data_IF_067232189091
#
_entry.id   IF_067232189091
#
_cell.length_a   1.000
_cell.length_b   1.000
_cell.length_c   1.000
_cell.angle_alpha   90.00
_cell.angle_beta   90.00
_cell.angle_gamma   90.00
#
_symmetry.space_group_name_H-M   'P 1'
#
loop_
_entity.id
_entity.type
_entity.pdbx_description
1 polymer ?
#
# COMPACT_ATOMS: atom_id res chain seq x y z
N UNK A 1 -19.22 12.69 6.19
CA UNK A 1 -17.98 13.22 7.54
C UNK A 1 -16.91 12.18 6.50
N UNK A 2 -16.77 10.10 6.86
CA UNK A 2 -15.91 10.48 6.19
C UNK A 2 -15.81 9.88 4.72
N UNK A 3 -16.92 9.45 3.57
CA UNK A 3 -16.38 9.82 2.61
C UNK A 3 -15.92 11.49 2.12
N UNK A 4 -16.14 12.31 3.08
CA UNK A 4 -15.26 13.66 2.29
C UNK A 4 -14.22 13.30 2.77
N UNK A 5 -13.50 12.92 4.01
CA UNK A 5 -12.16 12.72 3.78
C UNK A 5 -11.45 12.05 2.96
N UNK A 6 -12.20 11.28 2.23
CA UNK A 6 -11.69 10.48 0.85
C UNK A 6 -11.59 10.74 -0.21
N UNK A 7 -12.62 12.25 -0.21
CA UNK A 7 -13.16 12.68 -1.53
C UNK A 7 -12.01 14.29 -1.38
N UNK A 8 -11.79 14.93 -0.06
CA UNK A 8 -10.17 15.68 0.10
C UNK A 8 -9.09 14.78 -0.74
N UNK A 9 -9.06 13.72 0.13
CA UNK A 9 -7.26 13.29 -0.16
C UNK A 9 -7.31 13.08 -1.53
N UNK A 10 -8.36 12.73 -2.37
CA UNK A 10 -8.51 12.19 -3.90
C UNK A 10 -8.11 13.89 -4.35
N UNK A 11 -9.25 14.53 -4.24
CA UNK A 11 -8.78 15.73 -4.58
C UNK A 11 -7.47 16.30 -4.53
N UNK A 12 -6.68 16.35 -3.56
CA UNK A 12 -5.37 16.72 -2.82
C UNK A 12 -4.44 16.02 -4.07
N UNK A 13 -4.71 14.51 -4.01
CA UNK A 13 -4.27 13.91 -4.98
C UNK A 13 -3.99 14.02 -6.06
N UNK A 14 -4.84 14.68 -6.72
CA UNK A 14 -4.96 15.05 -7.77
C UNK A 14 -3.90 16.37 -8.22
N UNK A 15 -4.29 17.41 -7.19
CA UNK A 15 -3.66 18.43 -7.21
C UNK A 15 -2.36 18.15 -6.99
N UNK A 16 -1.31 17.75 -6.27
CA UNK A 16 -0.47 16.71 -6.20
C UNK A 16 0.41 16.51 -7.44
N UNK A 17 -0.35 15.67 -7.66
CA UNK A 17 0.18 14.67 -9.01
C UNK A 17 0.21 15.52 -10.00
N UNK A 18 -0.76 16.74 -10.17
CA UNK A 18 -0.77 17.57 -11.37
C UNK A 18 0.39 19.09 -11.15
N UNK A 19 0.62 19.25 -9.84
CA UNK A 19 1.74 19.96 -10.07
C UNK A 19 3.20 19.05 -9.73
N UNK A 20 3.30 18.04 -9.67
CA UNK A 20 4.69 17.51 -10.30
C UNK A 20 4.39 17.42 -11.46
N UNK A 21 3.84 16.92 -12.13
CA UNK A 21 3.64 16.66 -13.65
C UNK A 21 3.93 18.32 -14.29
N UNK A 22 3.35 19.00 -13.60
CA UNK A 22 4.00 20.47 -14.30
C UNK A 22 5.41 21.23 -14.58
N UNK A 23 5.91 20.79 -13.08
CA UNK A 23 7.74 20.52 -12.84
C UNK A 23 8.85 19.49 -13.65
N UNK A 24 7.81 18.52 -14.63
CA UNK A 24 8.39 17.55 -15.53
C UNK A 24 8.32 18.59 -16.85
N UNK A 25 9.09 19.70 -16.83
CA UNK A 25 9.52 20.22 -18.26
C UNK A 25 8.32 20.32 -18.91
N UNK A 26 7.36 21.01 -17.69
CA UNK A 26 6.12 21.29 -18.29
C UNK A 26 4.72 20.80 -18.61
N UNK A 27 5.19 19.31 -18.23
CA UNK A 27 4.26 18.31 -18.17
C UNK A 27 3.32 17.57 -19.25
N UNK A 28 3.17 18.38 -20.65
CA UNK A 28 2.81 17.75 -21.73
C UNK A 28 4.00 17.31 -22.36
N UNK A 29 2.97 16.12 -23.13
CA UNK A 29 4.34 15.83 -24.21
C UNK A 29 4.56 16.71 -24.96
N UNK A 30 5.62 16.84 -25.63
CA UNK A 30 6.33 17.70 -26.45
C UNK A 30 7.30 16.90 -27.45
N UNK A 31 7.14 17.46 -29.04
CA UNK A 31 7.99 17.00 -29.65
C UNK A 31 9.48 17.73 -29.79
N UNK A 32 10.63 16.91 -29.16
CA UNK A 32 11.75 17.55 -28.95
C UNK A 32 12.44 18.33 -30.23
N UNK A 33 12.14 18.45 -31.18
CA UNK A 33 12.53 18.91 -32.49
C UNK A 33 11.75 20.56 -32.33
N UNK A 34 10.26 20.28 -32.69
CA UNK A 34 9.77 21.72 -32.76
C UNK A 34 8.73 22.29 -31.61
N UNK A 35 8.83 21.42 -30.20
CA UNK A 35 8.11 21.77 -28.89
C UNK A 35 6.70 21.96 -29.30
N UNK A 36 6.14 21.48 -30.52
CA UNK A 36 4.76 20.96 -30.39
C UNK A 36 4.33 20.28 -29.21
N UNK A 37 2.89 20.47 -28.86
CA UNK A 37 2.29 19.58 -27.70
C UNK A 37 1.43 18.30 -28.49
N UNK A 38 2.25 17.35 -28.64
CA UNK A 38 1.99 15.91 -28.83
C UNK A 38 0.86 15.22 -28.24
N UNK A 39 1.01 15.90 -27.03
CA UNK A 39 -0.10 14.84 -25.95
C UNK A 39 0.07 15.18 -24.44
N UNK A 40 -0.83 14.39 -23.62
CA UNK A 40 -1.28 14.80 -22.56
C UNK A 40 0.11 14.48 -21.47
N UNK A 41 0.90 13.86 -21.95
CA UNK A 41 2.74 13.70 -21.12
C UNK A 41 2.27 13.27 -19.74
N UNK A 42 2.43 13.97 -18.31
CA UNK A 42 3.01 13.45 -17.00
C UNK A 42 1.52 13.56 -16.37
N UNK A 43 0.74 15.06 -17.02
CA UNK A 43 -0.62 15.19 -16.71
C UNK A 43 -1.51 13.94 -16.76
N UNK A 44 -1.19 13.24 -17.68
CA UNK A 44 -2.27 11.50 -17.83
C UNK A 44 -2.28 11.13 -16.32
N UNK A 45 -0.87 11.27 -15.15
CA UNK A 45 -1.03 10.44 -14.35
C UNK A 45 -2.54 11.33 -13.41
N UNK A 46 -2.21 12.41 -13.17
CA UNK A 46 -3.42 13.22 -12.61
C UNK A 46 -4.59 12.80 -13.22
N UNK A 47 -5.20 12.92 -14.22
CA UNK A 47 -6.31 12.72 -14.68
C UNK A 47 -6.66 11.18 -14.50
N UNK A 48 -5.79 10.08 -14.90
CA UNK A 48 -6.38 8.71 -14.50
C UNK A 48 -6.70 8.88 -13.13
N UNK A 49 -5.27 9.31 -12.01
CA UNK A 49 -6.55 9.51 -10.68
C UNK A 49 -7.68 10.27 -10.27
N UNK A 50 -8.12 11.10 -10.87
CA UNK A 50 -9.10 12.63 -11.22
C UNK A 50 -10.52 10.97 -11.47
N UNK A 51 -10.16 10.40 -12.81
CA UNK A 51 -11.50 9.26 -13.00
C UNK A 51 -11.67 7.93 -12.17
N UNK A 52 -10.46 7.46 -11.82
CA UNK A 52 -10.31 6.54 -11.03
C UNK A 52 -11.01 6.74 -9.82
N UNK A 53 -10.64 8.06 -9.14
CA UNK A 53 -11.45 8.85 -7.94
C UNK A 53 -12.83 8.77 -8.07
N UNK A 54 -13.45 9.07 -9.47
CA UNK A 54 -14.84 9.32 -9.44
C UNK A 54 -15.64 7.96 -9.53
N UNK A 55 -14.87 7.30 -11.05
CA UNK A 55 -15.28 5.79 -10.70
C UNK A 55 -15.29 4.51 -9.49
N UNK A 56 -14.28 4.80 -8.29
CA UNK A 56 -13.90 4.68 -7.07
C UNK A 56 -15.25 4.87 -6.31
N UNK A 57 -15.78 6.17 -6.29
CA UNK A 57 -17.24 6.93 -5.44
C UNK A 57 -18.12 6.43 -5.49
N UNK A 58 -18.46 5.76 -7.06
CA UNK A 58 -19.95 5.61 -7.48
C UNK A 58 -19.58 3.81 -6.74
N UNK A 59 -18.22 3.10 -7.09
CA UNK A 59 -18.19 2.19 -6.58
C UNK A 59 -18.59 1.58 -4.95
N UNK A 60 -17.81 2.79 -4.39
CA UNK A 60 -18.24 2.71 -2.77
C UNK A 60 -19.61 3.16 -2.22
N UNK A 61 -19.83 3.68 -3.12
CA UNK A 61 -21.15 4.54 -2.90
C UNK A 61 -22.42 3.11 -2.96
N UNK A 62 -22.14 2.55 -4.45
CA UNK A 62 -22.97 1.00 -4.65
C UNK A 62 -22.77 -0.40 -3.91
N UNK A 63 -21.34 -0.21 -3.29
CA UNK A 63 -20.96 -1.59 -2.06
C UNK A 63 -21.75 -0.55 -0.67
N UNK A 64 -21.61 0.31 -0.77
CA UNK A 64 -22.13 0.52 0.44
C UNK A 64 -23.76 0.27 1.10
N UNK A 65 -24.56 0.36 -0.32
CA UNK A 65 -25.77 -0.77 -0.13
C UNK A 65 -26.02 -2.04 -0.36
N UNK A 66 -25.15 -3.02 -0.22
CA UNK A 66 -24.76 -4.10 -0.36
C UNK A 66 -24.03 -4.93 1.19
N UNK A 67 -24.84 -5.56 2.01
CA UNK A 67 -24.53 -6.04 3.08
C UNK A 67 -23.17 -7.03 3.09
N UNK A 68 -22.74 -6.49 3.80
CA UNK A 68 -20.92 -7.14 4.05
C UNK A 68 -21.53 -8.45 4.15
N UNK A 69 -22.18 -8.83 4.97
CA UNK A 69 -22.17 -10.32 5.44
C UNK A 69 -22.47 -11.07 3.76
N UNK A 70 -23.44 -10.67 3.26
CA UNK A 70 -23.46 -11.25 1.63
C UNK A 70 -22.17 -11.20 0.97
N UNK A 71 -21.62 -10.06 1.01
CA UNK A 71 -20.09 -10.44 0.57
C UNK A 71 -19.14 -11.19 0.82
N UNK A 72 -19.10 -11.29 2.14
CA UNK A 72 -18.41 -12.36 3.01
C UNK A 72 -18.84 -14.14 2.45
N UNK A 73 -20.14 -14.37 2.21
CA UNK A 73 -20.20 -15.23 2.13
C UNK A 73 -20.42 -16.19 0.91
N UNK A 74 -20.38 -14.98 -0.65
CA UNK A 74 -19.76 -15.51 -1.74
C UNK A 74 -18.40 -15.73 -1.83
N UNK A 75 -17.60 -16.15 -0.62
CA UNK A 75 -15.98 -15.83 -0.68
C UNK A 75 -15.88 -16.52 -1.51
N UNK A 76 -16.10 -17.86 -2.20
CA UNK A 76 -15.27 -18.79 -2.43
C UNK A 76 -15.34 -18.06 -4.23
N UNK A 77 -16.24 -17.28 -4.92
CA UNK A 77 -16.42 -16.54 -6.40
C UNK A 77 -15.34 -15.66 -6.24
N UNK A 78 -15.22 -14.83 -5.07
CA UNK A 78 -14.28 -13.56 -4.91
C UNK A 78 -12.81 -14.16 -4.72
N UNK A 79 -12.54 -14.79 -3.86
CA UNK A 79 -11.07 -15.84 -3.74
C UNK A 79 -10.75 -16.37 -5.20
N UNK A 80 -11.55 -17.24 -6.02
CA UNK A 80 -11.26 -17.98 -6.96
C UNK A 80 -11.08 -16.77 -8.29
N UNK A 81 -11.60 -15.67 -8.15
CA UNK A 81 -11.44 -14.27 -9.50
C UNK A 81 -9.83 -13.86 -8.93
N UNK A 82 -9.63 -13.59 -7.78
CA UNK A 82 -8.51 -12.82 -7.06
C UNK A 82 -7.27 -13.34 -7.20
N UNK A 83 -7.10 -14.50 -6.90
CA UNK A 83 -5.89 -15.25 -6.95
C UNK A 83 -6.03 -15.99 -8.29
N UNK A 84 -7.30 -16.70 -9.41
CA UNK A 84 -7.05 -16.97 -10.37
C UNK A 84 -6.37 -15.69 -11.20
N UNK A 85 -6.38 -14.32 -11.11
CA UNK A 85 -5.73 -13.63 -11.26
C UNK A 85 -4.16 -13.88 -10.82
N UNK A 86 -3.89 -13.76 -9.67
CA UNK A 86 -2.87 -13.72 -8.96
C UNK A 86 -1.72 -14.54 -9.32
N UNK A 87 -2.23 -16.36 -9.41
CA UNK A 87 -1.63 -17.26 -9.37
C UNK A 87 -0.68 -17.23 -10.60
N UNK A 88 -1.53 -17.25 -12.15
CA UNK A 88 -0.61 -17.14 -13.59
C UNK A 88 0.84 -15.83 -13.47
N UNK A 89 0.52 -14.71 -12.42
CA UNK A 89 1.55 -14.29 -12.59
C UNK A 89 3.37 -14.74 -12.00
N UNK A 90 2.95 -15.92 -11.30
CA UNK A 90 3.70 -16.18 -10.29
C UNK A 90 5.08 -17.33 -11.58
N UNK A 91 4.33 -17.37 -12.81
CA UNK A 91 4.81 -18.24 -13.73
C UNK A 91 4.87 -17.78 -15.15
N UNK A 92 4.17 -16.69 -15.40
CA UNK A 92 3.93 -16.24 -16.80
C UNK A 92 4.79 -14.80 -16.31
N UNK A 93 6.02 -14.47 -17.12
CA UNK A 93 6.96 -13.31 -17.34
C UNK A 93 6.25 -12.42 -18.69
N UNK A 94 6.16 -11.45 -18.38
CA UNK A 94 5.75 -10.62 -19.71
C UNK A 94 5.30 -11.44 -20.90
N UNK A 95 4.15 -11.74 -20.74
CA UNK A 95 3.50 -12.76 -21.83
C UNK A 95 2.58 -11.23 -22.55
N UNK A 96 2.92 -11.22 -23.86
CA UNK A 96 2.48 -10.33 -24.55
C UNK A 96 1.43 -10.74 -25.27
N UNK A 97 -0.08 -10.63 -25.24
CA UNK A 97 -1.03 -10.95 -26.32
C UNK A 97 -1.75 -10.01 -27.07
N UNK A 98 -1.24 -8.51 -27.25
CA UNK A 98 -1.55 -7.13 -27.57
C UNK A 98 -2.07 -6.52 -26.83
N UNK A 99 -3.33 -6.12 -26.57
CA UNK A 99 -3.49 -5.27 -25.30
C UNK A 99 -3.34 -5.76 -24.36
N UNK A 100 -2.99 -6.93 -23.88
CA UNK A 100 -2.62 -7.53 -22.47
C UNK A 100 -1.62 -7.95 -22.34
N UNK A 101 -0.80 -7.63 -21.27
CA UNK A 101 0.34 -8.36 -21.15
C UNK A 101 0.62 -8.71 -19.38
N UNK A 102 0.84 -10.23 -19.41
CA UNK A 102 0.14 -10.86 -17.81
C UNK A 102 1.85 -11.23 -17.97
N UNK A 103 2.05 -10.51 -16.06
CA UNK A 103 3.26 -11.13 -14.93
C UNK A 103 4.27 -9.85 -15.87
N UNK A 104 3.68 -8.56 -16.15
CA UNK A 104 4.30 -7.28 -16.28
C UNK A 104 5.28 -6.70 -15.55
N UNK A 105 6.35 -6.52 -15.82
CA UNK A 105 7.08 -5.58 -14.64
C UNK A 105 6.98 -4.20 -15.38
N UNK A 106 6.22 -3.64 -13.73
CA UNK A 106 6.07 -1.85 -13.86
C UNK A 106 7.62 -1.29 -13.53
N UNK A 107 8.39 -2.04 -13.61
CA UNK A 107 9.88 -0.72 -13.21
C UNK A 107 11.18 -1.84 -13.42
N UNK A 108 12.19 -1.58 -13.46
CA UNK A 108 13.27 -2.43 -13.64
C UNK A 108 13.92 -3.18 -12.09
N UNK A 109 12.69 -3.75 -12.13
CA UNK A 109 12.52 -5.00 -10.51
C UNK A 109 12.08 -6.28 -10.87
N UNK A 110 13.00 -7.67 -10.24
CA UNK A 110 12.16 -8.72 -10.25
C UNK A 110 10.85 -8.72 -10.33
N UNK A 111 9.98 -7.93 -9.97
CA UNK A 111 8.61 -8.22 -9.81
C UNK A 111 7.62 -8.16 -10.50
N UNK A 112 7.17 -9.52 -10.75
CA UNK A 112 6.55 -9.58 -12.28
C UNK A 112 4.83 -9.60 -11.78
N UNK A 113 4.39 -8.80 -10.68
CA UNK A 113 3.13 -8.82 -10.03
C UNK A 113 2.11 -8.13 -10.56
N UNK A 114 2.25 -7.60 -12.38
CA UNK A 114 1.27 -6.73 -13.01
C UNK A 114 0.37 -7.25 -14.10
N UNK A 115 -0.80 -6.62 -14.68
CA UNK A 115 -1.03 -6.67 -15.80
C UNK A 115 -1.06 -5.53 -16.65
N UNK A 116 -0.77 -5.55 -17.56
CA UNK A 116 -1.17 -4.39 -18.43
C UNK A 116 -1.98 -4.60 -19.54
N UNK A 117 -3.00 -3.70 -20.05
CA UNK A 117 -3.90 -3.53 -20.12
C UNK A 117 -3.72 -2.49 -20.91
N UNK A 118 -3.19 -2.37 -22.12
CA UNK A 118 -3.23 -1.23 -23.22
C UNK A 118 -2.69 -0.30 -22.41
N UNK A 119 -3.06 0.91 -21.95
CA UNK A 119 -2.27 2.00 -21.06
C UNK A 119 -2.42 1.96 -20.02
N UNK A 120 -2.74 0.92 -19.50
CA UNK A 120 -3.25 0.80 -18.02
C UNK A 120 -2.67 -0.41 -17.15
N UNK A 121 -1.89 -0.12 -16.18
CA UNK A 121 -1.58 -1.17 -15.30
C UNK A 121 -2.69 -1.68 -13.79
N UNK A 122 -2.35 -3.25 -13.48
CA UNK A 122 -3.49 -3.65 -12.42
C UNK A 122 -2.56 -4.83 -11.67
N UNK A 123 -2.81 -4.77 -10.15
CA UNK A 123 -1.62 -4.96 -9.47
C UNK A 123 -3.04 -6.60 -9.08
N UNK A 124 -3.03 -7.65 -9.40
CA UNK A 124 -3.93 -8.33 -8.42
C UNK A 124 -3.84 -8.53 -7.31
N UNK A 125 -2.94 -8.73 -6.46
CA UNK A 125 -2.40 -8.84 -5.21
C UNK A 125 -3.22 -7.41 -4.42
N UNK A 126 -3.42 -6.24 -4.89
CA UNK A 126 -4.11 -5.22 -4.05
C UNK A 126 -5.84 -5.55 -4.36
N UNK A 127 -6.56 -6.27 -5.00
CA UNK A 127 -7.81 -6.92 -5.24
C UNK A 127 -7.69 -8.32 -4.23
N UNK A 128 -6.67 -8.82 -4.63
CA UNK A 128 -6.70 -10.07 -3.63
C UNK A 128 -6.80 -9.70 -1.89
N UNK A 129 -6.05 -8.31 -1.37
CA UNK A 129 -6.12 -7.89 -0.29
C UNK A 129 -7.53 -7.73 0.46
N UNK A 130 -8.05 -7.44 -0.19
CA UNK A 130 -9.67 -6.87 -0.27
C UNK A 130 -10.73 -8.35 0.03
N UNK A 131 -10.48 -9.64 -0.82
CA UNK A 131 -10.66 -10.82 -0.85
C UNK A 131 -9.96 -11.52 0.26
N UNK A 132 -8.83 -11.20 0.70
CA UNK A 132 -8.45 -11.70 2.39
C UNK A 132 -8.83 -11.27 3.53
N UNK A 133 -8.78 -9.82 3.28
CA UNK A 133 -9.54 -9.47 4.71
C UNK A 133 -11.10 -9.62 4.72
N UNK A 134 -11.89 -10.19 3.78
CA UNK A 134 -13.29 -11.07 3.59
C UNK A 134 -13.45 -12.43 4.49
N UNK A 135 -12.12 -13.07 4.11
CA UNK A 135 -12.53 -14.78 4.10
C UNK A 135 -11.49 -14.46 5.60
N UNK A 136 -10.31 -13.88 5.95
CA UNK A 136 -9.40 -13.99 7.23
C UNK A 136 -10.75 -13.27 8.39
N UNK A 137 -11.58 -12.43 7.94
CA UNK A 137 -12.39 -11.65 9.15
C UNK A 137 -14.24 -12.96 9.16
N UNK A 138 -14.01 -13.91 8.43
CA UNK A 138 -14.53 -14.87 8.57
C UNK A 138 -14.10 -15.27 9.08
N UNK A 139 -12.77 -16.26 8.69
CA UNK A 139 -12.35 -16.77 9.65
C UNK A 139 -12.00 -16.96 10.89
N UNK A 140 -11.79 -15.78 11.83
CA UNK A 140 -11.47 -15.23 13.15
C UNK A 140 -12.89 -15.46 13.57
N UNK A 141 -14.23 -15.20 12.49
CA UNK A 141 -15.60 -15.13 13.45
C UNK A 141 -15.71 -16.07 13.79
N UNK A 142 -15.89 -17.60 13.20
CA UNK A 142 -15.78 -19.05 13.35
C UNK A 142 -14.67 -19.21 14.20
N UNK A 143 -13.65 -19.15 14.46
CA UNK A 143 -12.84 -19.68 15.29
C UNK A 143 -12.33 -18.85 16.54
N UNK A 144 -13.62 -17.68 16.99
CA UNK A 144 -13.10 -16.79 18.09
C UNK A 144 -12.92 -17.14 19.39
N UNK A 145 -13.55 -18.05 19.63
CA UNK A 145 -14.06 -18.13 21.44
C UNK A 145 -12.62 -19.46 21.67
N UNK A 146 -11.82 -19.77 20.44
CA UNK A 146 -10.58 -20.73 20.49
C UNK A 146 -9.66 -20.43 19.67
N UNK A 147 -9.67 -18.87 19.67
CA UNK A 147 -8.29 -18.62 18.97
C UNK A 147 -6.78 -18.81 19.46
N UNK A 148 -7.13 -19.09 20.69
CA UNK A 148 -5.96 -19.28 21.51
C UNK A 148 -5.51 -20.62 21.29
N UNK A 149 -6.29 -21.31 20.82
CA UNK A 149 -5.89 -22.67 20.75
C UNK A 149 -5.02 -23.07 19.65
N UNK A 150 -3.91 -23.88 20.00
CA UNK A 150 -3.14 -24.16 19.21
C UNK A 150 -3.19 -24.75 17.36
N UNK A 151 -4.07 -25.44 17.47
CA UNK A 151 -4.57 -26.24 16.35
C UNK A 151 -5.50 -25.23 15.82
N UNK A 152 -6.47 -23.28 16.49
CA UNK A 152 -6.84 -22.74 15.58
C UNK A 152 -5.86 -21.78 15.39
N UNK A 153 -5.01 -21.33 15.89
CA UNK A 153 -3.95 -20.21 15.72
C UNK A 153 -3.00 -20.56 14.52
N UNK A 154 -2.34 -22.48 14.37
CA UNK A 154 -2.07 -22.69 13.37
C UNK A 154 -2.96 -22.80 12.01
N UNK A 155 -3.96 -22.89 12.13
CA UNK A 155 -4.81 -22.59 11.06
C UNK A 155 -5.40 -21.35 10.57
N UNK A 156 -5.06 -19.99 11.32
CA UNK A 156 -5.34 -19.06 11.11
C UNK A 156 -4.01 -18.47 11.20
N UNK A 157 -2.47 -18.97 11.21
CA UNK A 157 -1.06 -18.53 10.62
C UNK A 157 -0.99 -19.34 8.80
N UNK A 158 -1.60 -20.67 9.17
CA UNK A 158 -1.80 -20.96 7.54
C UNK A 158 -2.33 -20.19 6.64
N UNK A 159 -3.81 -20.01 7.31
CA UNK A 159 -4.46 -19.01 6.36
C UNK A 159 -3.90 -17.73 5.96
N UNK A 160 -3.29 -16.63 6.38
CA UNK A 160 -2.24 -15.79 6.68
C UNK A 160 -0.93 -15.97 6.24
N UNK A 161 -0.34 -17.02 6.19
CA UNK A 161 1.11 -17.13 5.45
C UNK A 161 0.70 -17.47 3.69
N UNK A 162 -0.30 -18.31 3.96
CA UNK A 162 -0.51 -18.34 1.86
C UNK A 162 -0.28 -17.08 1.24
N UNK A 163 -1.09 -16.31 1.60
CA UNK A 163 -0.99 -15.14 0.82
C UNK A 163 0.41 -14.38 0.37
N UNK A 164 0.95 -14.74 1.85
CA UNK A 164 2.50 -13.80 2.03
C UNK A 164 3.48 -14.61 1.57
N UNK A 165 3.77 -16.05 1.49
CA UNK A 165 4.67 -16.81 0.85
C UNK A 165 3.98 -16.45 -0.93
N UNK A 166 3.15 -16.74 -1.11
CA UNK A 166 3.11 -16.88 -2.67
C UNK A 166 3.37 -15.32 -3.19
N UNK A 167 2.86 -14.30 -2.22
CA UNK A 167 3.52 -12.56 -2.71
C UNK A 167 5.25 -12.79 -2.77
N UNK A 168 5.53 -13.18 -1.43
CA UNK A 168 6.77 -13.39 -1.83
C UNK A 168 7.96 -13.92 -2.99
N UNK A 169 7.04 -15.12 -3.68
CA UNK A 169 7.62 -15.91 -4.76
C UNK A 169 7.32 -14.68 -5.80
N UNK A 170 6.02 -14.04 -5.39
CA UNK A 170 6.25 -13.24 -7.23
C UNK A 170 6.94 -11.54 -7.02
N UNK A 171 8.24 -11.92 -5.84
CA UNK A 171 9.06 -10.87 -5.47
C UNK A 171 8.70 -9.55 -5.21
N UNK A 172 7.39 -9.20 -4.58
CA UNK A 172 6.45 -8.28 -3.95
C UNK A 172 6.46 -8.10 -2.59
N UNK A 173 7.96 -8.47 -1.92
CA UNK A 173 8.01 -8.11 -0.13
C UNK A 173 7.05 -7.36 0.29
N UNK A 174 7.19 -5.89 -0.26
CA UNK A 174 6.65 -4.90 0.11
C UNK A 174 4.93 -5.08 0.26
N UNK A 175 4.02 -5.66 -0.36
CA UNK A 175 2.87 -6.03 -0.40
C UNK A 175 2.80 -7.05 0.72
N UNK A 176 3.74 -8.64 0.55
CA UNK A 176 3.84 -9.20 1.63
C UNK A 176 4.10 -9.02 3.56
N UNK A 177 4.61 -8.01 3.31
CA UNK A 177 4.81 -7.80 4.60
C UNK A 177 3.85 -6.54 5.27
N UNK A 178 2.91 -6.00 3.99
CA UNK A 178 1.58 -5.26 4.42
C UNK A 178 0.35 -6.28 4.94
N UNK A 179 0.34 -7.86 4.26
CA UNK A 179 -0.38 -8.51 4.63
C UNK A 179 -0.04 -9.07 5.80
N UNK A 180 0.99 -9.45 6.20
CA UNK A 180 1.35 -9.82 7.59
C UNK A 180 1.02 -8.70 8.10
N UNK A 181 0.98 -7.46 8.27
CA UNK A 181 0.30 -6.46 9.51
C UNK A 181 -1.09 -6.53 9.48
N UNK A 182 -1.89 -6.37 8.31
CA UNK A 182 -3.00 -6.74 8.20
C UNK A 182 -3.62 -7.77 9.10
N UNK A 183 -3.26 -8.98 8.64
CA UNK A 183 -3.82 -10.08 9.78
C UNK A 183 -3.05 -10.06 11.25
N UNK A 184 -2.06 -9.36 11.61
CA UNK A 184 -1.68 -9.10 13.15
C UNK A 184 -2.70 -8.38 13.41
N UNK A 185 -3.43 -7.10 12.95
CA UNK A 185 -4.19 -6.03 13.52
C UNK A 185 -5.33 -6.70 13.60
N UNK A 186 -5.72 -8.12 12.45
CA UNK A 186 -7.09 -8.62 12.78
C UNK A 186 -7.18 -9.73 13.84
N UNK A 187 -6.11 -9.99 13.94
CA UNK A 187 -5.97 -11.33 14.53
C UNK A 187 -5.65 -10.59 16.69
N UNK A 188 -5.67 -9.34 16.59
CA UNK A 188 -4.90 -8.84 17.41
C UNK A 188 -6.81 -8.29 18.28
N UNK A 189 -7.46 -7.87 17.48
CA UNK A 189 -8.65 -7.57 17.11
C UNK A 189 -9.79 -8.62 17.82
N UNK A 190 -9.32 -9.67 17.43
CA UNK A 190 -9.97 -11.06 17.58
C UNK A 190 -10.08 -11.66 19.03
N UNK A 191 -8.84 -11.05 20.04
CA UNK A 191 -8.47 -10.87 21.25
C UNK A 191 -7.38 -12.52 21.62
N UNK A 192 -6.39 -12.71 20.26
CA UNK A 192 -5.28 -13.27 20.15
C UNK A 192 -4.44 -13.01 21.38
N UNK A 193 -3.69 -13.90 22.83
CA UNK A 193 -3.02 -13.10 23.37
C UNK A 193 -1.82 -12.05 23.15
N UNK A 194 -1.76 -11.64 23.93
CA UNK A 194 -0.26 -10.44 23.66
C UNK A 194 0.83 -11.10 23.78
N UNK A 195 0.67 -12.74 24.90
CA UNK A 195 1.81 -13.42 24.54
C UNK A 195 2.48 -14.21 23.07
N UNK A 196 1.43 -14.54 22.23
CA UNK A 196 1.74 -14.76 20.82
C UNK A 196 2.16 -13.71 20.14
N UNK A 197 1.55 -12.40 20.34
CA UNK A 197 2.22 -11.31 19.31
C UNK A 197 3.31 -10.65 20.21
N UNK A 198 3.99 -11.04 21.44
CA UNK A 198 5.00 -10.85 22.18
C UNK A 198 6.35 -11.75 21.08
N UNK A 199 5.84 -13.00 21.21
CA UNK A 199 6.15 -13.93 20.87
C UNK A 199 6.86 -14.16 19.14
N UNK A 200 5.95 -13.78 18.46
CA UNK A 200 6.25 -13.69 16.98
C UNK A 200 6.80 -12.69 17.21
N UNK A 201 6.88 -11.41 17.25
CA UNK A 201 8.08 -9.94 17.50
C UNK A 201 9.28 -10.32 17.72
N UNK A 202 9.25 -10.95 19.10
CA UNK A 202 10.38 -11.50 19.76
C UNK A 202 11.13 -12.62 18.57
N UNK A 203 10.80 -13.70 18.15
CA UNK A 203 11.02 -14.47 17.31
C UNK A 203 11.35 -14.36 16.05
N UNK A 204 10.74 -13.42 15.16
CA UNK A 204 11.14 -12.88 14.26
C UNK A 204 12.92 -11.52 14.38
N UNK A 205 12.72 -10.93 15.44
CA UNK A 205 13.49 -10.11 15.17
C UNK A 205 15.15 -11.03 15.75
N UNK A 206 14.79 -12.57 16.58
CA UNK A 206 15.68 -13.07 16.91
C UNK A 206 16.23 -13.70 15.81
N UNK A 207 14.62 -13.97 14.49
CA UNK A 207 15.17 -14.78 13.40
C UNK A 207 16.16 -13.75 12.71
N UNK A 208 15.88 -12.48 12.22
CA UNK A 208 16.50 -11.76 11.84
C UNK A 208 17.77 -11.43 11.97
N UNK A 209 18.18 -11.47 13.37
CA UNK A 209 19.26 -11.29 14.12
C UNK A 209 20.51 -12.46 14.12
N UNK A 210 19.65 -13.56 14.30
CA UNK A 210 20.11 -15.01 13.82
C UNK A 210 20.95 -14.61 12.23
N UNK A 211 20.09 -14.64 11.13
CA UNK A 211 20.47 -14.30 9.65
C UNK A 211 21.49 -13.42 9.83
N UNK A 212 21.45 -12.35 10.83
CA UNK A 212 22.62 -11.06 10.41
C UNK A 212 24.26 -12.04 10.77
N UNK A 213 23.94 -12.63 12.06
CA UNK A 213 24.51 -13.01 12.96
C UNK A 213 25.41 -14.10 12.03
N UNK A 214 24.99 -15.50 11.89
CA UNK A 214 25.56 -16.61 11.16
C UNK A 214 25.35 -16.89 9.66
N UNK A 215 24.30 -15.67 8.84
CA UNK A 215 24.47 -15.77 7.44
C UNK A 215 24.61 -14.79 6.63
N UNK A 216 25.13 -13.96 7.21
CA UNK A 216 25.51 -12.26 6.66
C UNK A 216 26.26 -12.69 5.66
N UNK A 217 27.68 -13.81 5.58
CA UNK A 217 28.59 -14.25 4.66
C UNK A 217 27.55 -15.08 3.14
N UNK A 218 26.49 -16.11 3.97
CA UNK A 218 25.86 -17.19 2.92
C UNK A 218 24.70 -16.74 2.49
N UNK A 219 23.70 -15.99 3.14
CA UNK A 219 22.84 -15.43 2.47
C UNK A 219 22.87 -14.14 1.71
N UNK A 220 23.93 -13.85 1.45
CA UNK A 220 24.70 -13.34 0.12
C UNK A 220 23.77 -12.33 -0.44
N UNK A 221 24.16 -10.97 0.08
CA UNK A 221 24.15 -9.58 -0.91
C UNK A 221 22.75 -9.60 -1.83
N UNK A 222 21.32 -10.04 -1.45
CA UNK A 222 20.54 -9.86 -1.91
C UNK A 222 20.27 -8.13 -2.01
N UNK A 223 19.32 -7.91 -2.88
CA UNK A 223 19.80 -6.80 -3.64
C UNK A 223 18.09 -6.28 -1.93
N UNK A 224 17.76 -6.75 -1.44
CA UNK A 224 16.63 -6.31 -0.37
C UNK A 224 17.60 -6.73 0.90
N UNK A 225 18.44 -7.21 1.44
CA UNK A 225 19.41 -7.14 2.30
C UNK A 225 19.93 -5.77 2.42
N UNK A 226 20.56 -5.53 1.47
CA UNK A 226 21.06 -4.02 1.12
C UNK A 226 19.94 -3.01 1.69
N UNK A 227 18.65 -3.13 0.96
CA UNK A 227 18.04 -1.77 1.45
C UNK A 227 17.75 -1.65 3.22
N UNK A 228 17.63 -2.89 3.65
CA UNK A 228 17.62 -2.48 5.07
C UNK A 228 18.68 -1.99 5.62
N UNK A 229 20.09 -3.03 5.44
CA UNK A 229 21.22 -2.37 6.06
C UNK A 229 21.33 -0.76 5.43
N UNK A 230 20.90 -0.34 4.05
CA UNK A 230 21.02 0.99 4.21
C UNK A 230 20.02 2.53 4.98
N UNK A 231 19.39 1.78 5.44
CA UNK A 231 18.43 2.31 6.52
C UNK A 231 19.62 2.33 8.04
N UNK A 232 20.23 1.77 8.85
CA UNK A 232 21.11 1.09 9.50
C UNK A 232 22.84 1.67 9.28
N UNK A 233 23.21 1.77 8.06
CA UNK A 233 24.56 2.22 7.26
C UNK A 233 24.58 3.25 6.13
N UNK A 234 23.75 4.33 6.24
CA UNK A 234 23.29 5.69 5.43
C UNK A 234 24.66 5.66 4.55
N UNK A 235 26.23 5.64 4.92
CA UNK A 235 27.12 5.88 4.31
C UNK A 235 27.85 4.86 3.96
N UNK A 236 27.67 3.80 3.91
CA UNK A 236 28.48 2.81 4.19
C UNK A 236 29.60 2.26 4.88
N UNK A 237 29.52 3.02 5.75
CA UNK A 237 31.31 3.48 6.92
C UNK A 237 31.48 2.04 7.22
N UNK A 238 30.99 0.72 7.34
CA UNK A 238 30.99 -0.34 7.53
C UNK A 238 31.26 -1.50 6.20
N UNK A 239 31.28 -0.76 5.16
CA UNK A 239 31.79 -1.50 3.78
C UNK A 239 31.30 -2.58 3.62
N UNK A 240 29.66 -2.64 3.69
CA UNK A 240 28.88 -3.77 3.52
C UNK A 240 28.37 -4.17 2.36
N UNK A 241 28.48 -3.36 1.33
CA UNK A 241 28.13 -2.96 0.31
C UNK A 241 29.70 -3.40 -0.85
N UNK A 242 29.71 -4.25 -2.11
CA UNK A 242 30.49 -4.23 -2.93
C UNK A 242 31.05 -3.40 -3.18
N UNK A 243 30.49 -1.90 -3.27
CA UNK A 243 30.93 -0.54 -4.13
C UNK A 243 30.16 0.61 -3.48
N UNK A 244 30.81 1.32 -3.49
CA UNK A 244 30.22 2.54 -3.23
C UNK A 244 29.08 2.73 -4.28
N UNK A 245 29.28 2.59 -5.45
CA UNK A 245 28.28 2.78 -6.86
C UNK A 245 26.86 2.23 -6.80
N UNK A 246 27.36 0.79 -5.75
CA UNK A 246 26.23 -0.09 -5.89
C UNK A 246 25.36 0.41 -4.60
N UNK A 247 26.60 0.87 -3.44
CA UNK A 247 25.81 1.41 -2.13
C UNK A 247 24.74 2.56 -2.73
N UNK A 248 25.54 3.73 -3.38
CA UNK A 248 24.67 4.88 -3.53
C UNK A 248 23.52 4.79 -4.71
N UNK A 249 23.67 3.76 -5.73
CA UNK A 249 22.36 3.63 -6.04
C UNK A 249 21.23 3.16 -5.31
N UNK A 250 21.41 1.90 -4.42
CA UNK A 250 20.44 1.58 -2.95
C UNK A 250 19.53 3.07 -2.66
N UNK A 251 20.34 3.62 -1.94
CA UNK A 251 20.32 4.96 -1.16
C UNK A 251 20.00 6.14 -1.55
N UNK A 252 20.31 6.15 -3.31
CA UNK A 252 19.36 7.57 -4.29
C UNK A 252 18.08 7.90 -3.96
N UNK A 253 17.57 6.98 -3.93
CA UNK A 253 16.19 7.04 -3.81
C UNK A 253 15.45 8.04 -2.39
N UNK A 254 16.19 7.36 -1.70
CA UNK A 254 15.32 7.63 -0.54
C UNK A 254 16.30 9.02 -0.05
N UNK A 255 17.84 9.31 -0.20
CA UNK A 255 18.35 10.44 0.21
C UNK A 255 17.80 11.56 -0.69
N UNK A 256 17.42 11.46 -1.65
CA UNK A 256 16.68 12.24 -2.91
C UNK A 256 15.27 12.98 -2.33
N UNK A 257 14.57 11.67 -1.73
CA UNK A 257 13.12 11.94 -0.59
C UNK A 257 13.73 12.62 0.62
N UNK A 258 14.25 12.87 1.63
CA UNK A 258 14.86 13.12 2.32
C UNK A 258 15.29 14.80 2.12
N UNK A 259 15.59 14.85 1.25
CA UNK A 259 16.47 16.09 1.20
C UNK A 259 15.35 17.27 0.31
N UNK A 260 14.71 16.89 -0.41
CA UNK A 260 13.58 17.37 -1.00
C UNK A 260 12.37 17.71 0.21
N UNK A 261 11.81 16.44 1.25
CA UNK A 261 11.27 17.21 2.14
C UNK A 261 11.42 18.09 3.03
N UNK A 262 13.58 18.02 2.95
CA UNK A 262 14.37 19.17 4.20
C UNK A 262 14.09 20.22 2.93
N UNK A 263 14.10 20.65 2.22
CA UNK A 263 14.03 21.55 1.44
C UNK A 263 12.88 22.43 1.42
N UNK A 264 11.56 22.06 1.77
CA UNK A 264 10.25 22.56 1.86
C UNK A 264 10.05 23.67 3.09
N UNK A 265 11.50 23.06 3.90
CA UNK A 265 10.85 23.93 4.92
C UNK A 265 9.35 24.15 5.68
N UNK A 266 8.97 24.87 6.17
CA UNK A 266 7.56 25.40 7.20
C UNK A 266 6.71 25.03 6.37
N UNK A 267 6.57 26.09 5.44
CA UNK A 267 5.35 26.25 4.44
C UNK A 267 5.70 25.66 3.07
N UNK A 268 6.68 24.70 2.66
CA UNK A 268 6.93 24.56 1.31
C UNK A 268 7.33 25.43 0.10
N UNK A 269 8.36 25.11 -0.84
CA UNK A 269 8.44 25.75 -2.04
C UNK A 269 7.15 26.49 -2.91
N UNK A 270 5.69 26.45 -2.29
CA UNK A 270 5.16 26.07 -3.37
C UNK A 270 4.69 25.32 -4.36
N UNK A 271 3.50 25.12 -5.05
CA UNK A 271 2.82 24.57 -5.73
C UNK A 271 3.24 25.42 -7.14
N UNK A 272 3.27 24.27 -8.21
CA UNK A 272 3.41 25.18 -9.90
C UNK A 272 4.79 25.90 -9.33
N UNK A 273 5.57 26.44 -9.05
CA UNK A 273 6.93 27.23 -8.98
C UNK A 273 7.56 27.72 -9.23
N UNK A 274 7.98 26.28 -10.12
CA UNK A 274 9.16 26.38 -10.76
C UNK A 274 10.19 25.60 -9.89
N UNK A 275 10.17 25.89 -8.15
CA UNK A 275 11.76 25.70 -7.51
C UNK A 275 11.07 23.83 -6.76
N UNK A 276 11.48 23.20 -7.50
CA UNK A 276 11.16 21.78 -7.01
C UNK A 276 13.16 20.90 -6.96
N UNK A 277 12.86 20.08 -5.95
CA UNK A 277 13.64 18.96 -5.84
C UNK A 277 13.63 17.86 -6.64
N UNK A 278 14.20 17.08 -7.70
CA UNK A 278 13.82 15.76 -8.33
C UNK A 278 13.77 14.52 -7.59
N UNK A 279 13.23 14.06 -7.76
CA UNK A 279 13.19 13.07 -6.36
C UNK A 279 12.68 11.76 -7.51
N UNK A 280 13.06 10.20 -7.93
CA UNK A 280 13.39 9.06 -8.57
C UNK A 280 11.29 8.43 -8.04
N UNK A 281 10.74 8.28 -9.10
CA UNK A 281 9.29 7.32 -8.43
C UNK A 281 8.44 8.96 -7.65
N UNK A 282 8.76 10.19 -7.39
CA UNK A 282 8.14 11.32 -6.61
C UNK A 282 6.71 10.62 -7.05
N UNK A 283 6.04 10.43 -7.86
CA UNK A 283 4.76 10.37 -8.31
C UNK A 283 4.18 9.44 -7.29
N UNK A 284 4.81 8.26 -7.13
CA UNK A 284 4.35 6.71 -6.79
C UNK A 284 4.91 7.00 -5.13
N UNK A 285 5.70 6.07 -4.86
CA UNK A 285 6.32 5.55 -3.28
C UNK A 285 6.99 6.82 -2.35
N UNK A 286 6.83 8.03 -3.24
CA UNK A 286 7.97 9.03 -2.71
C UNK A 286 6.95 10.32 -2.71
N UNK A 287 5.76 10.14 -2.90
CA UNK A 287 4.65 11.72 -2.96
C UNK A 287 4.52 12.21 -1.89
N UNK A 288 4.83 11.59 -1.00
CA UNK A 288 5.09 12.09 0.35
C UNK A 288 5.81 13.16 0.49
N UNK A 289 7.38 12.32 -0.41
CA UNK A 289 8.33 14.00 -0.33
C UNK A 289 8.24 15.11 -0.95
N UNK A 290 6.96 15.24 -2.13
CA UNK A 290 6.83 16.09 -3.16
C UNK A 290 6.24 16.69 -2.48
N UNK A 291 5.23 16.05 -1.41
CA UNK A 291 4.28 16.82 -0.79
C UNK A 291 5.09 18.18 0.83
N UNK A 292 5.86 17.00 0.87
CA UNK A 292 7.07 18.31 1.69
C UNK A 292 7.69 19.38 1.24
N UNK A 293 8.35 19.15 0.06
CA UNK A 293 9.09 20.09 -1.15
C UNK A 293 8.19 21.32 -1.68
N UNK A 294 7.06 20.63 -2.01
CA UNK A 294 5.50 21.83 -2.39
C UNK A 294 4.96 22.70 -1.26
N UNK A 295 4.45 21.47 -0.17
CA UNK A 295 4.01 22.57 0.79
C UNK A 295 4.14 22.05 2.29
N UNK A 296 5.10 22.51 2.36
CA UNK A 296 6.56 22.30 3.64
C UNK A 296 5.69 21.41 4.57
N UNK A 297 6.51 21.96 5.80
CA UNK A 297 5.71 20.89 7.37
C UNK A 297 4.35 21.21 7.40
N UNK A 298 4.15 22.04 7.34
CA UNK A 298 2.38 22.03 6.97
C UNK A 298 1.22 21.07 6.44
N UNK A 299 1.60 21.34 5.09
CA UNK A 299 1.18 20.22 4.20
C UNK A 299 1.25 18.73 4.32
N UNK A 300 2.37 18.40 5.36
CA UNK A 300 2.57 16.70 5.52
C UNK A 300 1.70 16.99 6.57
N UNK A 301 1.63 17.80 7.58
CA UNK A 301 1.00 17.85 8.29
C UNK A 301 -1.05 17.44 8.25
N UNK A 302 -1.60 18.15 7.20
CA UNK A 302 -2.24 18.22 7.35
C UNK A 302 -2.85 16.66 6.15
N UNK A 303 -1.89 16.67 5.38
CA UNK A 303 -2.45 14.82 4.43
C UNK A 303 -2.16 13.99 5.71
N UNK A 304 -1.39 13.83 6.17
CA UNK A 304 -1.56 13.23 7.53
C UNK A 304 -2.87 13.64 8.92
N UNK A 305 -2.59 14.46 9.00
CA UNK A 305 -3.79 14.39 9.97
C UNK A 305 -5.38 13.91 9.10
N UNK A 306 -5.44 14.23 8.10
CA UNK A 306 -6.37 13.28 7.40
C UNK A 306 -6.58 12.09 7.31
N UNK A 307 -5.41 11.67 6.53
CA UNK A 307 -5.23 10.12 6.70
C UNK A 307 -5.50 9.00 7.95
N UNK A 308 -4.81 9.44 8.58
CA UNK A 308 -5.03 9.19 10.39
C UNK A 308 -6.54 9.33 11.18
N UNK A 309 -7.12 10.48 10.44
CA UNK A 309 -8.47 10.64 11.30
C UNK A 309 -9.59 9.89 10.10
N UNK A 310 -9.27 9.19 8.62
CA UNK A 310 -9.51 8.24 8.12
C UNK A 310 -9.23 6.73 8.58
N UNK A 311 -8.31 6.19 9.09
CA UNK A 311 -7.75 5.32 10.32
C UNK A 311 -8.68 5.11 11.45
N UNK A 312 -8.88 6.19 12.32
CA UNK A 312 -9.60 6.64 13.73
C UNK A 312 -11.28 5.97 12.90
N UNK A 313 -11.28 7.13 11.67
CA UNK A 313 -13.12 6.67 11.47
C UNK A 313 -13.59 5.12 11.08
N UNK A 314 -12.41 4.36 10.52
CA UNK A 314 -12.20 3.38 10.21
C UNK A 314 -12.88 2.42 11.59
N UNK A 315 -11.65 2.17 12.23
CA UNK A 315 -11.42 1.70 13.40
C UNK A 315 -12.57 2.03 14.35
N UNK A 316 -13.04 3.08 14.35
CA UNK A 316 -14.50 3.84 15.33
C UNK A 316 -15.64 3.12 14.51
N UNK A 317 -15.95 3.18 13.02
CA UNK A 317 -17.11 1.69 12.75
C UNK A 317 -17.03 0.60 13.29
N UNK A 318 -15.88 0.25 13.04
CA UNK A 318 -15.52 -1.38 13.78
C UNK A 318 -15.96 -1.69 15.23
N UNK A 319 -15.82 -0.32 15.68
CA UNK A 319 -15.81 -0.65 17.30
C UNK A 319 -17.35 -0.43 17.89
N UNK A 320 -17.95 0.22 16.67
CA UNK A 320 -19.55 0.16 16.91
C UNK A 320 -20.48 -0.89 16.28
N UNK A 321 -19.82 -1.50 15.45
CA UNK A 321 -20.39 -2.95 15.14
C UNK A 321 -20.77 -3.70 16.13
N UNK A 322 -21.90 -4.02 15.81
CA UNK A 322 -23.02 -4.95 16.49
C UNK A 322 -22.11 -6.37 16.27
N UNK A 323 -21.74 -6.78 15.27
CA UNK A 323 -21.42 -8.17 15.03
C UNK A 323 -19.82 -7.60 14.68
N UNK A 324 -18.94 -9.21 15.38
CA UNK A 324 -17.67 -9.62 15.07
C UNK A 324 -17.47 -9.63 13.65
N UNK A 325 -17.77 -9.88 12.81
CA UNK A 325 -17.75 -10.03 11.21
C UNK A 325 -17.09 -8.31 11.08
N UNK A 326 -18.18 -7.57 10.93
CA UNK A 326 -17.96 -6.07 10.49
C UNK A 326 -17.03 -5.35 11.76
N UNK A 327 -16.68 -5.92 12.87
CA UNK A 327 -15.18 -5.42 13.65
C UNK A 327 -14.11 -5.68 12.69
N UNK A 328 -14.18 -6.80 12.41
CA UNK A 328 -12.77 -7.76 11.77
C UNK A 328 -12.64 -7.01 10.54
N UNK A 329 -13.55 -6.55 9.79
CA UNK A 329 -13.45 -6.21 8.66
C UNK A 329 -12.92 -4.48 8.47
N UNK A 330 -13.64 -3.81 9.75
CA UNK A 330 -13.00 -2.64 9.56
C UNK A 330 -11.34 -2.94 10.27
N UNK A 331 -10.81 -3.60 11.43
CA UNK A 331 -9.47 -3.82 11.86
C UNK A 331 -8.82 -4.34 10.18
N UNK A 332 -9.05 -5.41 9.43
CA UNK A 332 -8.48 -5.03 8.65
C UNK A 332 -8.51 -3.99 7.44
N UNK A 333 -9.49 -3.19 7.01
CA UNK A 333 -9.45 -2.32 6.30
C UNK A 333 -8.24 -0.98 6.62
N UNK A 334 -8.49 -1.38 8.21
CA UNK A 334 -7.97 -0.18 9.01
C UNK A 334 -6.83 -0.04 8.91
N UNK A 335 -6.02 -1.69 9.43
CA UNK A 335 -5.16 -2.10 10.03
C UNK A 335 -3.84 -2.01 8.61
N UNK A 336 -4.22 -1.73 7.10
CA UNK A 336 -4.45 -1.59 5.47
C UNK A 336 -3.67 -0.53 5.81
N UNK A 337 -4.77 0.38 5.84
CA UNK A 337 -4.21 1.84 5.61
C UNK A 337 -3.00 2.28 6.28
N UNK A 338 -3.50 2.53 8.12
CA UNK A 338 -2.23 2.34 8.80
C UNK A 338 -1.17 1.67 8.69
N UNK A 339 -0.90 0.55 7.69
CA UNK A 339 0.34 0.22 8.13
C UNK A 339 1.18 0.45 6.55
N UNK A 340 0.08 0.75 5.20
CA UNK A 340 0.62 1.60 3.80
C UNK A 340 1.18 2.86 4.45
N UNK A 341 0.35 3.68 5.23
CA UNK A 341 0.57 4.98 5.77
C UNK A 341 2.12 4.94 6.30
N UNK A 342 2.17 4.50 7.31
CA UNK A 342 3.03 3.96 8.36
C UNK A 342 4.39 3.73 7.49
N UNK A 343 4.20 2.76 6.58
CA UNK A 343 5.22 2.26 6.06
C UNK A 343 5.69 3.51 4.83
N UNK A 344 5.13 3.86 4.13
CA UNK A 344 5.39 4.93 3.07
C UNK A 344 6.30 6.39 3.50
N UNK A 345 5.42 6.94 4.87
CA UNK A 345 6.29 7.77 5.67
C UNK A 345 7.55 7.42 6.20
N UNK A 346 7.67 6.48 6.68
CA UNK A 346 8.70 6.01 7.09
C UNK A 346 9.85 5.82 6.15
N UNK A 347 9.09 5.11 4.79
CA UNK A 347 10.48 5.20 3.85
C UNK A 347 11.14 6.79 3.36
N UNK A 348 10.04 7.48 3.58
CA UNK A 348 10.46 8.71 3.12
C UNK A 348 11.17 9.63 4.07
N UNK A 349 10.90 9.31 5.81
CA UNK A 349 11.74 9.58 6.42
C UNK A 349 12.86 8.69 6.33
N UNK A 350 13.47 7.66 5.91
CA UNK A 350 14.54 6.71 5.74
C UNK A 350 14.42 6.26 7.35
N UNK A 351 13.41 5.60 8.01
CA UNK A 351 13.53 5.18 9.04
C UNK A 351 12.89 3.78 8.54
N UNK A 352 12.68 3.72 7.57
CA UNK A 352 12.35 2.65 7.16
C UNK A 352 13.02 1.95 5.42
N UNK A 353 13.69 0.57 5.00
CA UNK A 353 13.68 0.48 4.24
C UNK A 353 12.96 0.86 2.59
N UNK A 354 13.50 1.14 1.22
CA UNK A 354 12.75 1.15 0.31
C UNK A 354 12.07 -0.29 -0.05
N UNK A 355 10.50 -0.28 -0.21
CA UNK A 355 9.81 -2.04 -0.17
C UNK A 355 8.93 -1.40 -1.08
N UNK A 356 8.63 -0.14 -2.14
CA UNK A 356 7.80 0.69 -2.50
C UNK A 356 6.61 0.28 -2.50
N UNK A 357 5.72 0.77 -1.19
CA UNK A 357 4.56 0.66 -0.67
C UNK A 357 3.95 2.20 -1.06
N UNK A 358 2.96 2.43 -1.52
CA UNK A 358 1.67 3.46 -1.86
C UNK A 358 1.35 4.30 -0.65
N UNK A 359 1.31 5.38 -0.78
CA UNK A 359 0.52 5.98 0.25
C UNK A 359 -0.68 6.08 -0.15
N UNK A 360 -1.28 5.75 0.75
CA UNK A 360 -3.44 5.57 0.31
C UNK A 360 -3.54 6.65 -0.17
N UNK A 361 -3.99 6.74 -1.28
CA UNK A 361 -5.19 7.64 -2.21
C UNK A 361 -4.08 8.99 -2.86
N UNK A 362 -2.84 8.90 -2.16
CA UNK A 362 -1.78 10.31 -2.73
C UNK A 362 -1.39 9.63 -3.93
N UNK A 363 -0.36 8.39 -3.76
CA UNK A 363 0.39 7.71 -4.93
C UNK A 363 -0.56 7.74 -6.19
N UNK A 364 0.32 7.84 -7.29
CA UNK A 364 -0.46 8.06 -8.58
C UNK A 364 -0.77 6.35 -9.18
N UNK A 365 -1.81 5.59 -8.72
CA UNK A 365 -2.24 4.31 -9.20
C UNK A 365 -3.89 4.26 -9.72
N UNK A 366 -4.65 4.28 -10.69
CA UNK A 366 -5.72 4.48 -10.67
C UNK A 366 -6.65 3.15 -10.52
N UNK A 367 -5.64 1.68 -10.64
CA UNK A 367 -6.39 0.70 -9.96
C UNK A 367 -6.39 0.21 -8.43
N UNK A 368 -4.92 1.06 -8.04
CA UNK A 368 -4.81 1.29 -6.56
C UNK A 368 -5.89 2.21 -5.62
N UNK A 369 -6.74 3.25 -6.55
CA UNK A 369 -7.27 4.01 -6.07
C UNK A 369 -8.78 3.41 -5.61
N UNK A 370 -9.26 2.50 -6.94
CA UNK A 370 -10.59 1.85 -7.02
C UNK A 370 -10.19 0.84 -5.85
N UNK A 371 -8.75 0.31 -5.80
CA UNK A 371 -8.99 -0.79 -4.60
C UNK A 371 -9.44 -0.08 -3.33
N UNK A 372 -8.96 0.91 -2.82
CA UNK A 372 -9.05 1.63 -1.56
C UNK A 372 -10.66 2.54 -1.73
N UNK A 373 -11.06 2.50 -2.89
CA UNK A 373 -13.10 2.54 -2.47
C UNK A 373 -13.53 1.74 -2.13
N UNK A 374 -13.09 0.56 -2.91
CA UNK A 374 -13.31 -0.97 -2.30
C UNK A 374 -13.63 -0.70 -0.64
N UNK A 375 -12.76 -0.43 -0.51
CA UNK A 375 -12.30 -0.76 1.40
C UNK A 375 -13.19 0.20 1.66
N UNK A 376 -13.57 1.23 1.13
CA UNK A 376 -14.36 2.50 1.71
C UNK A 376 -15.39 1.93 1.93
N UNK A 377 -16.19 1.29 0.81
CA UNK A 377 -17.13 0.41 0.60
C UNK A 377 -17.42 -0.19 1.48
N UNK A 378 -16.59 -0.74 1.95
CA UNK A 378 -17.00 -2.11 2.84
C UNK A 378 -17.05 -1.13 4.39
N UNK A 379 -16.16 -0.59 4.42
CA UNK A 379 -16.43 0.30 5.50
C UNK A 379 -17.68 1.08 5.90
N UNK A 380 -18.44 1.29 4.60
CA UNK A 380 -19.47 2.16 4.57
C UNK A 380 -20.44 1.34 4.14
N UNK A 381 -20.37 -0.07 3.84
CA UNK A 381 -21.46 -1.35 4.03
C UNK A 381 -21.68 -1.55 5.48
N UNK A 382 -20.53 -1.59 6.52
CA UNK A 382 -20.43 -2.12 7.82
C UNK A 382 -21.17 -0.95 8.45
N UNK A 383 -20.90 0.21 8.43
CA UNK A 383 -21.81 1.15 9.11
C UNK A 383 -23.25 1.64 8.63
N UNK A 384 -24.07 1.15 7.28
CA UNK A 384 -25.20 1.42 7.03
C UNK A 384 -25.78 0.19 7.53
N UNK A 385 -25.03 -1.16 7.62
CA UNK A 385 -26.10 -2.44 7.80
C UNK A 385 -25.98 -2.93 9.21
N UNK A 386 -25.10 -2.08 10.10
CA UNK A 386 -24.99 -2.25 11.60
C UNK A 386 -26.48 -1.70 12.17
N UNK A 387 -27.38 -2.07 11.88
CA UNK A 387 -28.51 -2.37 12.66
C UNK A 387 -28.81 -2.27 14.32
N UNK A 388 -28.89 -1.90 15.08
CA UNK A 388 -29.00 -2.36 16.45
C UNK A 388 -30.06 -3.25 16.61
N UNK A 389 -29.68 -4.70 17.16
CA UNK A 389 -31.17 -5.20 17.42
C UNK A 389 -31.72 -4.84 18.13
N UNK A 390 -32.92 -4.79 18.38
CA UNK A 390 -33.57 -3.94 19.13
C UNK A 390 -34.17 -4.93 20.37
N UNK A 391 -33.49 -5.72 20.47
CA UNK A 391 -33.68 -7.08 21.81
C UNK A 391 -32.47 -7.81 21.62
N UNK A 392 -31.46 -7.76 22.96
CA UNK A 392 -30.50 -8.24 22.79
C UNK A 392 -30.13 -8.00 24.74
#
# INVERSE_FOLDING_TARGET
>A
MYLLLCLFSSAMAVLMLASWAAEQGGGLAVDEITGQVTGIGDFRRALVQAGAAGIGVLIALALSTVDYRSLVKIWPVHVIFTWGLVLPTLVIHNLDLGPLTIGYNAGDTDNYSWYRLGGFTFQPTELAKISFILTFAMHLNNVRSRINEPKELAKLLLHLMTPILLIHIQGDDGTAIIYGIIGCCMMFTAGLSWKYIIGALAAGITAVSAAFMFLSDSIGKSYQWYRILAVIDPKNETGWAPSEDVWRNIVYQQDRGEVALGSGRIFGNGMFSGDYYSVPNAHNDFIFSWVGNALGFVGCMVVLGVLIALVIRTFAVGARSEDLLGSFICAGVGGALLAQIAVNVGMNLRVLPVIGVTLPFYSAGGSSVLMLYICVGLVLSVHMHNKKKLFG
#
